data_IF_337380895798
#
_entry.id   IF_337380895798
#
_cell.length_a   1.000
_cell.length_b   1.000
_cell.length_c   1.000
_cell.angle_alpha   90.00
_cell.angle_beta   90.00
_cell.angle_gamma   90.00
#
_symmetry.space_group_name_H-M   'P 1'
#
loop_
_entity.id
_entity.type
_entity.pdbx_description
1 polymer ?
#
# COMPACT_ATOMS: atom_id res chain seq x y z
N UNK A 1 67.19 -27.68 35.29
CA UNK A 1 66.70 -26.52 35.71
C UNK A 1 65.67 -26.09 34.35
N UNK A 2 65.98 -26.16 32.75
CA UNK A 2 65.09 -25.89 32.11
C UNK A 2 63.92 -27.19 31.96
N UNK A 3 64.18 -28.44 32.14
CA UNK A 3 63.16 -29.15 32.19
C UNK A 3 62.23 -28.93 32.91
N UNK A 4 62.56 -28.41 34.53
CA UNK A 4 61.56 -28.34 35.20
C UNK A 4 60.64 -27.17 34.57
N UNK A 5 60.99 -25.80 33.93
CA UNK A 5 60.57 -24.73 33.43
C UNK A 5 59.71 -25.26 32.81
N UNK A 6 59.97 -26.58 31.69
CA UNK A 6 59.21 -26.71 30.52
C UNK A 6 57.77 -27.54 31.27
N UNK A 7 57.99 -28.47 32.43
CA UNK A 7 57.33 -28.94 33.18
C UNK A 7 56.41 -28.13 33.78
N UNK A 8 56.58 -27.11 34.65
CA UNK A 8 55.48 -26.06 34.89
C UNK A 8 55.18 -25.48 33.67
N UNK A 9 55.37 -25.11 32.75
CA UNK A 9 54.86 -24.27 31.57
C UNK A 9 53.97 -25.15 31.16
N UNK A 10 54.10 -26.50 31.35
CA UNK A 10 53.09 -27.49 30.31
C UNK A 10 52.24 -28.32 31.52
N UNK A 11 52.05 -27.86 32.73
CA UNK A 11 51.08 -27.90 34.39
C UNK A 11 50.22 -26.55 33.60
N UNK A 12 50.85 -25.28 34.03
CA UNK A 12 49.50 -24.06 33.39
C UNK A 12 49.24 -23.83 32.42
N UNK A 13 49.80 -24.66 31.46
CA UNK A 13 49.05 -24.51 30.07
C UNK A 13 47.86 -25.83 29.98
N UNK A 14 47.80 -26.87 30.78
CA UNK A 14 46.95 -27.36 31.38
C UNK A 14 45.82 -27.25 32.13
N UNK A 15 45.96 -26.51 33.33
CA UNK A 15 44.86 -25.79 34.33
C UNK A 15 44.23 -24.32 33.63
N UNK A 16 45.19 -24.35 32.25
CA UNK A 16 44.37 -22.90 31.82
C UNK A 16 43.40 -23.64 30.59
N UNK A 17 43.78 -24.64 29.82
CA UNK A 17 42.56 -25.71 29.35
C UNK A 17 41.77 -26.02 30.31
N UNK A 18 41.74 -26.57 31.35
CA UNK A 18 40.35 -26.77 32.47
C UNK A 18 39.74 -25.38 33.01
N UNK A 19 40.59 -24.55 32.74
CA UNK A 19 39.60 -23.37 33.29
C UNK A 19 38.93 -22.87 32.00
N UNK A 20 39.38 -23.03 30.84
CA UNK A 20 38.47 -22.49 29.36
C UNK A 20 37.33 -24.07 29.60
N UNK A 21 37.64 -24.90 29.83
CA UNK A 21 36.40 -25.87 29.85
C UNK A 21 35.76 -25.89 31.03
N UNK A 22 35.53 -25.56 32.00
CA UNK A 22 34.90 -25.03 33.13
C UNK A 22 34.03 -23.81 32.96
N UNK A 23 34.66 -22.60 32.17
CA UNK A 23 34.15 -21.72 32.00
C UNK A 23 33.24 -22.17 30.57
N UNK A 24 33.40 -22.62 29.70
CA UNK A 24 32.28 -23.12 28.63
C UNK A 24 31.31 -24.03 28.92
N UNK A 25 31.72 -24.70 29.76
CA UNK A 25 30.66 -25.61 29.98
C UNK A 25 28.96 -24.89 30.75
N UNK A 26 29.79 -23.50 31.60
CA UNK A 26 29.08 -22.73 32.21
C UNK A 26 28.07 -22.04 31.16
N UNK A 27 28.89 -21.39 29.93
CA UNK A 27 28.23 -20.89 29.33
C UNK A 27 26.78 -21.59 28.40
N UNK A 28 27.63 -22.65 27.93
CA UNK A 28 27.26 -23.83 27.27
C UNK A 28 25.53 -24.30 27.52
N UNK A 29 25.34 -24.30 29.42
CA UNK A 29 24.42 -24.58 29.90
C UNK A 29 23.49 -23.61 29.34
N UNK A 30 24.16 -22.06 30.18
CA UNK A 30 23.01 -21.09 29.72
C UNK A 30 22.18 -20.87 28.31
N UNK A 31 23.31 -21.33 27.49
CA UNK A 31 22.90 -20.96 25.90
C UNK A 31 21.98 -21.64 25.53
N UNK A 32 22.28 -23.39 25.88
CA UNK A 32 21.35 -24.26 25.53
C UNK A 32 20.14 -23.80 26.34
N UNK A 33 19.94 -23.76 27.56
CA UNK A 33 18.54 -23.26 28.15
C UNK A 33 18.13 -21.95 27.06
N UNK A 34 19.32 -21.00 26.90
CA UNK A 34 18.13 -19.98 25.45
C UNK A 34 17.65 -20.60 24.12
N UNK A 35 18.10 -21.19 24.04
CA UNK A 35 18.40 -21.67 22.78
C UNK A 35 17.21 -22.76 22.92
N UNK A 36 17.07 -23.87 23.75
CA UNK A 36 15.88 -24.54 23.54
C UNK A 36 14.41 -23.56 23.98
N UNK A 37 14.76 -22.70 24.81
CA UNK A 37 13.30 -21.53 24.92
C UNK A 37 12.85 -21.06 23.77
N UNK A 38 14.46 -20.91 22.75
CA UNK A 38 14.15 -20.28 21.26
C UNK A 38 13.13 -20.75 20.22
N UNK A 39 13.86 -22.20 20.17
CA UNK A 39 13.26 -23.18 19.29
C UNK A 39 12.18 -23.16 19.58
N UNK A 40 11.79 -23.67 21.14
CA UNK A 40 10.16 -23.80 21.77
C UNK A 40 8.80 -22.61 21.09
N UNK A 41 9.93 -21.31 21.03
CA UNK A 41 9.15 -20.25 20.59
C UNK A 41 8.52 -20.05 18.99
N UNK A 42 9.74 -20.63 18.56
CA UNK A 42 10.09 -20.31 17.20
C UNK A 42 9.13 -21.53 16.57
N UNK A 43 9.13 -22.80 17.01
CA UNK A 43 8.24 -23.94 16.64
C UNK A 43 7.02 -23.80 16.35
N UNK A 44 6.90 -23.27 17.71
CA UNK A 44 5.04 -22.62 17.86
C UNK A 44 4.88 -21.54 16.74
N UNK A 45 5.23 -20.43 16.58
CA UNK A 45 4.94 -19.51 15.58
C UNK A 45 5.13 -20.18 14.28
N UNK A 46 6.03 -21.05 13.94
CA UNK A 46 5.67 -21.70 12.53
C UNK A 46 4.53 -22.62 12.45
N UNK A 47 4.14 -23.45 13.41
CA UNK A 47 2.70 -23.97 13.63
C UNK A 47 1.48 -23.20 13.39
N UNK A 48 2.07 -22.08 14.10
CA UNK A 48 0.51 -21.13 13.87
C UNK A 48 0.43 -20.41 12.36
N UNK A 49 1.57 -19.96 11.81
CA UNK A 49 1.55 -19.78 10.94
C UNK A 49 1.43 -20.52 9.43
N UNK A 50 1.71 -21.68 9.56
CA UNK A 50 1.34 -22.90 8.96
C UNK A 50 -0.33 -23.27 8.58
N UNK A 51 -0.85 -23.04 10.07
CA UNK A 51 -2.56 -23.28 10.19
C UNK A 51 -2.77 -21.62 9.28
N UNK A 52 -2.55 -20.95 9.62
CA UNK A 52 -2.86 -19.35 9.29
C UNK A 52 -2.49 -19.55 7.47
N UNK A 53 -1.72 -20.12 7.42
CA UNK A 53 -1.18 -19.99 5.51
C UNK A 53 -2.60 -20.94 4.59
N UNK A 54 -2.77 -21.62 5.45
CA UNK A 54 -3.97 -22.97 4.63
C UNK A 54 -5.32 -21.43 4.41
N UNK A 55 -5.53 -21.08 5.11
CA UNK A 55 -6.62 -19.70 5.37
C UNK A 55 -6.26 -19.01 4.11
N UNK A 56 -4.32 -18.38 4.40
CA UNK A 56 -3.69 -17.41 3.19
C UNK A 56 -4.04 -18.06 1.75
N UNK A 57 -3.28 -19.70 1.98
CA UNK A 57 -3.65 -20.07 0.69
C UNK A 57 -4.62 -19.94 -0.04
N UNK A 58 -5.81 -20.13 0.45
CA UNK A 58 -7.20 -20.28 0.12
C UNK A 58 -7.81 -18.71 -0.34
N UNK A 59 -7.31 -17.46 0.01
CA UNK A 59 -7.96 -15.90 0.12
C UNK A 59 -6.84 -15.50 -0.72
N UNK A 60 -5.36 -15.44 -1.07
CA UNK A 60 -4.30 -14.87 -1.68
C UNK A 60 -3.57 -15.65 -2.81
N UNK A 61 -3.60 -15.20 -3.70
CA UNK A 61 -2.81 -16.54 -4.65
C UNK A 61 -1.28 -16.10 -4.51
N UNK A 62 -0.46 -16.64 -3.46
CA UNK A 62 0.81 -16.55 -3.01
C UNK A 62 1.61 -17.01 -3.76
N UNK A 63 2.35 -15.83 -4.39
CA UNK A 63 3.42 -16.58 -5.31
C UNK A 63 4.11 -18.17 -4.69
N UNK A 64 4.32 -18.87 -6.01
CA UNK A 64 5.00 -20.43 -5.98
C UNK A 64 6.29 -19.68 -5.03
N UNK A 65 7.27 -18.64 -5.47
CA UNK A 65 8.11 -18.00 -4.44
C UNK A 65 8.18 -17.48 -3.07
N UNK A 66 7.32 -17.05 -2.79
CA UNK A 66 6.74 -17.52 -1.26
C UNK A 66 6.39 -18.39 -0.34
N UNK A 67 5.60 -19.40 -1.21
CA UNK A 67 5.56 -20.73 -0.65
C UNK A 67 6.97 -21.61 -0.83
N UNK A 68 7.68 -21.27 -1.55
CA UNK A 68 8.85 -21.83 -1.37
C UNK A 68 10.06 -21.68 -0.27
N UNK A 69 10.33 -20.40 0.01
CA UNK A 69 10.43 -19.57 1.07
C UNK A 69 10.48 -20.38 2.41
N UNK A 70 8.65 -20.18 2.42
CA UNK A 70 8.36 -21.02 3.77
C UNK A 70 8.55 -22.48 3.64
N UNK A 71 8.99 -23.22 2.92
CA UNK A 71 9.17 -24.33 2.85
C UNK A 71 10.69 -24.73 2.95
N UNK A 72 11.71 -23.14 2.65
CA UNK A 72 12.81 -23.77 3.19
C UNK A 72 13.39 -23.48 4.33
N UNK A 73 12.47 -21.98 5.00
CA UNK A 73 12.50 -21.99 6.18
C UNK A 73 11.90 -23.01 7.12
N UNK A 74 11.06 -24.13 6.78
CA UNK A 74 10.48 -25.46 7.74
C UNK A 74 11.84 -26.62 7.57
N UNK A 75 12.17 -26.39 6.48
CA UNK A 75 13.55 -27.44 6.13
C UNK A 75 14.68 -27.05 7.04
N UNK A 76 15.18 -25.78 6.92
CA UNK A 76 16.04 -24.93 8.23
C UNK A 76 15.83 -25.75 9.31
N UNK A 77 14.68 -25.24 9.72
CA UNK A 77 14.39 -25.44 11.27
C UNK A 77 13.98 -26.90 11.57
N UNK A 78 14.07 -27.91 10.51
CA UNK A 78 13.72 -29.14 10.87
C UNK A 78 15.41 -29.67 11.16
N UNK A 79 16.21 -29.28 10.33
CA UNK A 79 17.50 -29.37 10.27
C UNK A 79 18.43 -28.88 11.70
N UNK A 80 17.82 -27.79 12.14
CA UNK A 80 18.41 -27.06 13.37
C UNK A 80 17.83 -27.68 14.43
N UNK A 81 16.53 -28.42 14.37
CA UNK A 81 16.22 -29.26 15.62
C UNK A 81 16.58 -30.12 15.53
N UNK A 82 17.18 -31.19 14.48
CA UNK A 82 17.67 -32.76 14.34
C UNK A 82 19.16 -32.49 14.69
N UNK A 83 20.55 -31.36 14.58
CA UNK A 83 20.85 -31.03 14.63
C UNK A 83 21.01 -31.11 16.52
N UNK A 84 20.41 -30.30 17.22
CA UNK A 84 20.25 -29.94 18.78
C UNK A 84 20.19 -31.42 19.42
N UNK A 85 19.16 -31.96 18.85
CA UNK A 85 19.20 -33.02 19.09
C UNK A 85 20.45 -34.24 19.33
N UNK A 86 20.49 -34.03 17.81
CA UNK A 86 22.02 -34.86 18.07
C UNK A 86 23.17 -34.34 19.07
N UNK A 87 23.14 -33.26 19.34
CA UNK A 87 24.22 -32.76 20.09
C UNK A 87 23.64 -32.57 21.95
N UNK A 88 22.66 -33.04 21.87
CA UNK A 88 21.88 -32.96 23.25
C UNK A 88 22.01 -34.85 23.60
N UNK A 89 22.43 -35.65 22.73
CA UNK A 89 22.77 -36.90 22.73
C UNK A 89 24.05 -37.21 22.75
N UNK A 90 25.17 -36.63 22.19
CA UNK A 90 26.37 -36.05 22.65
C UNK A 90 26.74 -35.57 23.93
N UNK A 91 25.76 -34.74 24.35
CA UNK A 91 25.95 -34.42 25.91
C UNK A 91 26.10 -35.24 26.57
N UNK A 92 24.63 -36.41 26.11
CA UNK A 92 24.17 -37.31 27.28
C UNK A 92 25.52 -38.27 27.28
N UNK A 93 26.07 -38.40 26.16
CA UNK A 93 26.98 -39.61 25.96
C UNK A 93 28.60 -39.23 26.33
N UNK A 94 28.79 -38.14 27.18
CA UNK A 94 29.95 -37.10 27.01
C UNK A 94 30.86 -37.67 26.12
N UNK A 95 30.73 -37.62 24.92
CA UNK A 95 31.89 -38.64 23.94
C UNK A 95 32.60 -36.67 23.28
N UNK A 96 32.22 -35.98 23.37
CA UNK A 96 33.11 -34.68 22.92
C UNK A 96 33.37 -33.87 23.68
N UNK A 97 34.49 -32.98 23.76
CA UNK A 97 34.76 -31.99 24.68
C UNK A 97 34.03 -30.63 24.51
N UNK A 98 33.82 -29.92 25.80
CA UNK A 98 33.12 -28.61 25.78
C UNK A 98 33.19 -27.81 25.50
N UNK A 99 34.36 -27.04 24.83
CA UNK A 99 34.56 -26.23 23.71
C UNK A 99 34.10 -26.55 22.39
N UNK A 100 34.23 -27.80 22.05
CA UNK A 100 33.27 -28.29 20.43
C UNK A 100 31.96 -27.87 20.53
N UNK A 101 32.05 -28.57 21.36
CA UNK A 101 30.39 -28.43 22.14
C UNK A 101 29.54 -26.93 21.67
N UNK A 102 30.16 -26.08 22.73
CA UNK A 102 30.21 -24.59 22.64
C UNK A 102 30.24 -23.85 21.12
N UNK A 103 31.04 -24.00 20.41
CA UNK A 103 31.06 -23.64 19.34
C UNK A 103 29.65 -24.07 18.19
N UNK A 104 29.68 -25.35 18.24
CA UNK A 104 28.40 -25.89 17.86
C UNK A 104 27.55 -25.30 17.91
N UNK A 105 26.85 -25.36 19.39
CA UNK A 105 25.65 -24.63 19.71
C UNK A 105 25.88 -22.76 19.29
N UNK A 106 27.18 -22.34 19.35
CA UNK A 106 26.67 -21.29 18.80
C UNK A 106 26.45 -21.09 17.20
N UNK A 107 27.41 -21.74 16.59
CA UNK A 107 26.92 -21.63 15.24
C UNK A 107 25.80 -22.23 14.87
N UNK A 108 24.47 -23.06 15.74
CA UNK A 108 23.34 -23.57 15.45
C UNK A 108 22.79 -22.10 16.34
N UNK A 109 22.84 -21.39 16.83
CA UNK A 109 21.79 -20.23 17.40
C UNK A 109 22.54 -19.16 16.60
N UNK A 110 23.47 -19.12 15.47
CA UNK A 110 23.71 -18.22 14.10
C UNK A 110 22.77 -18.67 13.81
N UNK A 111 22.35 -19.59 12.79
CA UNK A 111 21.80 -20.63 11.68
C UNK A 111 19.98 -19.96 12.30
N UNK A 112 19.77 -20.33 13.72
CA UNK A 112 18.50 -20.21 14.05
C UNK A 112 18.13 -18.78 13.98
N UNK A 113 19.15 -17.12 13.99
CA UNK A 113 18.87 -16.33 14.03
C UNK A 113 18.65 -15.84 12.49
N UNK A 114 19.21 -16.42 11.92
CA UNK A 114 19.01 -16.31 10.14
C UNK A 114 17.48 -16.74 10.23
N UNK A 115 17.28 -17.86 10.12
CA UNK A 115 16.11 -18.67 10.06
C UNK A 115 14.81 -17.87 11.20
N UNK A 116 14.76 -17.12 11.81
CA UNK A 116 14.16 -16.35 12.83
C UNK A 116 14.00 -15.05 11.97
N UNK A 117 15.00 -14.36 11.56
CA UNK A 117 14.83 -12.83 10.36
C UNK A 117 14.00 -13.48 9.24
N UNK A 118 14.01 -14.50 8.54
CA UNK A 118 13.89 -14.99 6.91
C UNK A 118 12.59 -15.43 7.10
N UNK A 119 11.62 -15.84 8.41
CA UNK A 119 10.44 -15.45 8.69
C UNK A 119 10.18 -14.40 9.22
N UNK A 120 10.85 -13.66 9.98
CA UNK A 120 10.03 -12.11 9.82
C UNK A 120 10.32 -11.55 8.53
N UNK A 121 10.74 -11.96 7.57
CA UNK A 121 10.82 -11.17 6.55
C UNK A 121 9.36 -11.69 5.69
N UNK A 122 8.80 -13.23 5.73
CA UNK A 122 7.98 -13.44 5.55
C UNK A 122 6.61 -13.31 5.87
N UNK A 123 6.50 -12.84 7.29
CA UNK A 123 5.45 -12.47 8.48
C UNK A 123 4.94 -11.16 7.62
N UNK A 124 6.15 -10.19 7.71
CA UNK A 124 6.16 -8.89 6.56
C UNK A 124 5.40 -8.79 5.74
N UNK A 125 5.85 -9.65 4.61
CA UNK A 125 5.38 -9.81 3.35
C UNK A 125 3.55 -10.37 3.30
N UNK A 126 3.32 -11.26 4.19
CA UNK A 126 2.08 -11.49 4.51
C UNK A 126 1.21 -10.39 4.67
N UNK A 127 2.10 -9.98 6.11
CA UNK A 127 0.83 -9.03 6.58
C UNK A 127 0.86 -7.54 5.85
N UNK A 128 1.60 -7.37 4.92
CA UNK A 128 1.67 -6.01 3.88
C UNK A 128 0.61 -6.60 2.96
N UNK A 129 0.24 -7.84 2.03
CA UNK A 129 -0.62 -8.33 1.63
C UNK A 129 -1.98 -7.55 2.20
N UNK A 130 -2.09 -8.17 2.94
CA UNK A 130 -3.69 -8.16 4.09
C UNK A 130 -4.13 -7.13 4.12
N UNK A 131 -2.61 -5.90 4.20
CA UNK A 131 -2.75 -4.63 4.33
C UNK A 131 -3.37 -3.92 3.30
N UNK A 132 -2.35 -4.39 2.33
CA UNK A 132 -2.80 -3.89 1.16
C UNK A 132 -4.47 -4.24 0.41
N UNK A 133 -5.10 -4.99 0.41
CA UNK A 133 -6.47 -5.64 0.06
C UNK A 133 -7.46 -4.18 1.24
N UNK A 134 -6.92 -4.50 2.15
CA UNK A 134 -7.80 -3.51 2.94
C UNK A 134 -7.88 -1.69 2.50
N UNK A 135 -6.67 -1.12 2.59
CA UNK A 135 -6.25 -0.22 1.61
C UNK A 135 -7.09 0.06 0.40
N UNK A 136 -7.09 -1.06 -0.13
CA UNK A 136 -7.85 -0.90 -1.28
C UNK A 136 -9.56 -1.33 -1.27
N UNK A 137 -9.87 -1.32 -0.19
CA UNK A 137 -11.15 -1.54 -0.09
C UNK A 137 -11.23 -0.11 0.80
N UNK A 138 -10.55 0.67 1.45
CA UNK A 138 -10.50 1.79 2.05
C UNK A 138 -10.99 2.63 0.82
N UNK A 139 -10.11 2.52 -0.34
CA UNK A 139 -9.72 3.64 -1.20
C UNK A 139 -10.66 3.52 -2.53
N UNK A 140 -11.36 2.25 -3.06
CA UNK A 140 -12.85 2.28 -3.70
C UNK A 140 -13.78 2.70 -2.84
N UNK A 141 -14.40 3.05 -1.22
CA UNK A 141 -14.99 3.74 -0.59
C UNK A 141 -14.86 5.22 -0.97
N UNK A 142 -13.68 5.85 -0.76
CA UNK A 142 -13.44 7.19 -1.29
C UNK A 142 -13.59 7.36 -2.76
N UNK A 143 -13.16 6.50 -3.59
CA UNK A 143 -13.78 6.80 -5.25
C UNK A 143 -15.00 6.76 -5.37
N UNK A 144 -15.96 5.95 -4.82
CA UNK A 144 -17.55 5.70 -5.26
C UNK A 144 -18.19 6.73 -3.67
N UNK A 145 -17.56 6.99 -2.96
CA UNK A 145 -17.96 8.62 -1.85
C UNK A 145 -17.94 9.65 -2.76
N UNK A 146 -17.01 10.58 -3.54
CA UNK A 146 -16.33 11.11 -4.74
C UNK A 146 -17.24 10.99 -5.95
N UNK A 147 -17.71 9.54 -6.80
CA UNK A 147 -18.82 9.93 -7.75
C UNK A 147 -19.98 10.19 -7.45
N UNK A 148 -20.46 9.60 -6.09
CA UNK A 148 -22.02 10.01 -5.60
C UNK A 148 -21.72 11.55 -5.37
N UNK A 149 -20.61 12.55 -4.91
CA UNK A 149 -20.61 13.77 -4.36
C UNK A 149 -20.44 14.22 -6.24
N UNK A 150 -20.24 13.78 -7.42
CA UNK A 150 -19.98 14.62 -8.59
C UNK A 150 -21.36 14.59 -8.89
N UNK A 151 -22.41 12.88 -8.71
CA UNK A 151 -23.67 12.97 -9.32
C UNK A 151 -24.78 13.87 -8.37
N UNK A 152 -24.61 14.18 -7.13
CA UNK A 152 -25.16 15.02 -6.37
C UNK A 152 -25.07 16.28 -7.30
N UNK A 153 -23.84 16.84 -7.07
CA UNK A 153 -23.40 17.93 -7.58
C UNK A 153 -23.90 18.50 -9.04
N UNK A 154 -24.38 17.87 -9.92
CA UNK A 154 -24.57 17.78 -11.10
C UNK A 154 -26.53 18.08 -10.90
N UNK A 155 -27.32 16.95 -10.01
CA UNK A 155 -28.47 16.81 -9.86
C UNK A 155 -28.69 18.54 -9.05
N UNK A 156 -27.91 19.24 -8.47
CA UNK A 156 -28.06 20.48 -7.95
C UNK A 156 -28.47 21.36 -8.70
N UNK A 157 -27.38 21.14 -9.64
CA UNK A 157 -26.88 22.63 -10.95
C UNK A 157 -27.53 21.77 -12.19
N UNK A 158 -29.11 21.75 -11.88
CA UNK A 158 -29.62 21.10 -13.88
C UNK A 158 -29.04 22.03 -14.30
N UNK A 159 -28.23 21.34 -15.17
CA UNK A 159 -27.66 22.45 -16.81
C UNK A 159 -28.55 21.39 -17.81
N UNK A 160 -28.82 22.85 -18.99
CA UNK A 160 -29.57 22.53 -19.84
C UNK A 160 -29.23 21.32 -21.08
N UNK A 161 -28.32 21.08 -21.21
CA UNK A 161 -27.68 19.88 -21.41
C UNK A 161 -26.46 19.31 -21.29
N UNK A 162 -26.42 18.42 -20.67
CA UNK A 162 -25.17 17.70 -20.33
C UNK A 162 -24.15 17.08 -21.52
N UNK A 163 -22.68 17.97 -21.72
CA UNK A 163 -21.81 17.04 -22.99
C UNK A 163 -21.65 15.80 -22.90
N UNK A 164 -21.67 15.37 -24.20
CA UNK A 164 -22.03 13.80 -24.21
C UNK A 164 -20.84 13.05 -23.74
N UNK A 165 -19.06 14.16 -23.64
CA UNK A 165 -18.14 13.80 -23.37
C UNK A 165 -18.24 13.34 -21.59
N UNK A 166 -18.96 13.58 -20.78
CA UNK A 166 -19.27 13.72 -19.75
C UNK A 166 -19.68 11.98 -19.34
N UNK A 167 -21.16 11.76 -20.32
CA UNK A 167 -21.29 10.44 -19.49
C UNK A 167 -20.51 9.06 -20.31
N UNK A 168 -18.92 9.58 -20.84
CA UNK A 168 -18.42 8.45 -21.64
C UNK A 168 -17.32 8.17 -20.31
N UNK A 169 -16.66 9.48 -19.73
CA UNK A 169 -15.94 9.48 -18.43
C UNK A 169 -16.75 9.09 -17.38
N UNK A 170 -17.84 9.50 -17.47
CA UNK A 170 -18.72 8.22 -16.35
C UNK A 170 -19.06 7.17 -16.36
N UNK A 171 -19.42 6.64 -17.41
CA UNK A 171 -19.22 4.88 -17.92
C UNK A 171 -17.98 4.69 -17.54
N UNK A 172 -16.80 4.78 -17.89
CA UNK A 172 -15.63 4.56 -17.98
C UNK A 172 -15.23 4.58 -16.43
N UNK A 173 -15.69 5.23 -15.82
CA UNK A 173 -15.55 5.47 -14.19
C UNK A 173 -16.12 4.56 -13.50
N UNK A 174 -17.17 3.63 -14.23
CA UNK A 174 -17.93 3.16 -13.18
C UNK A 174 -17.61 1.35 -13.96
N UNK A 175 -17.07 1.79 -14.89
CA UNK A 175 -16.29 0.10 -15.54
C UNK A 175 -15.62 0.16 -14.87
N UNK A 176 -14.27 0.81 -14.32
CA UNK A 176 -13.34 0.70 -13.22
C UNK A 176 -13.48 0.16 -11.93
N UNK A 177 -14.93 0.86 -11.24
CA UNK A 177 -14.90 0.50 -10.26
C UNK A 177 -15.62 -0.93 -10.13
N UNK A 178 -16.34 -1.68 -11.12
CA UNK A 178 -17.14 -2.89 -11.49
C UNK A 178 -15.85 -3.59 -11.22
N UNK A 179 -14.49 -3.48 -12.39
CA UNK A 179 -13.64 -4.45 -12.71
C UNK A 179 -12.77 -4.79 -11.12
N UNK A 180 -12.59 -3.30 -10.06
CA UNK A 180 -12.48 -3.50 -8.83
C UNK A 180 -12.47 -4.30 -7.83
N UNK A 181 -14.48 -4.44 -7.90
CA UNK A 181 -15.22 -4.80 -7.14
C UNK A 181 -15.10 -6.47 -7.66
N UNK A 182 -14.99 -7.18 -9.34
CA UNK A 182 -14.62 -8.36 -9.63
C UNK A 182 -13.32 -8.76 -9.16
N UNK A 183 -12.16 -8.33 -9.31
CA UNK A 183 -10.96 -8.25 -8.27
C UNK A 183 -11.15 -8.88 -6.99
N UNK A 184 -11.99 -7.88 -6.04
CA UNK A 184 -11.99 -8.09 -4.85
C UNK A 184 -12.50 -9.94 -4.80
N UNK A 185 -13.76 -9.80 -5.57
CA UNK A 185 -14.61 -11.05 -5.49
C UNK A 185 -13.58 -12.22 -5.98
N UNK A 186 -12.97 -12.26 -6.45
CA UNK A 186 -11.91 -13.25 -7.33
C UNK A 186 -11.05 -13.84 -5.65
N UNK A 187 -11.34 -15.11 -5.91
CA UNK A 187 -10.58 -15.74 -4.83
C UNK A 187 -9.47 -16.85 -5.76
N UNK A 188 -8.42 -16.58 -5.90
CA UNK A 188 -7.55 -16.55 -5.15
C UNK A 188 -7.40 -14.56 -5.66
N UNK A 189 -6.97 -13.52 -4.56
CA UNK A 189 -7.08 -12.19 -5.32
C UNK A 189 -5.38 -12.10 -5.56
N UNK A 190 -4.83 -11.65 -6.48
CA UNK A 190 -3.93 -10.90 -7.19
C UNK A 190 -3.39 -9.46 -7.10
N UNK A 191 -2.98 -9.26 -5.76
CA UNK A 191 -2.66 -7.69 -5.16
C UNK A 191 -2.05 -6.57 -6.06
N UNK A 192 -1.18 -7.10 -6.82
CA UNK A 192 -0.57 -6.66 -7.66
C UNK A 192 -1.10 -6.03 -9.06
N UNK A 193 -2.57 -6.72 -9.53
CA UNK A 193 -3.60 -6.45 -10.32
C UNK A 193 -4.19 -5.26 -9.78
N UNK A 194 -4.78 -5.97 -8.30
CA UNK A 194 -5.69 -4.63 -7.71
C UNK A 194 -4.90 -3.34 -7.26
N UNK A 195 -3.95 -3.34 -6.96
CA UNK A 195 -2.94 -1.97 -7.04
C UNK A 195 -3.23 -1.12 -8.26
N UNK A 196 -2.97 -1.93 -9.66
CA UNK A 196 -2.81 -1.31 -10.77
C UNK A 196 -4.35 -0.96 -11.24
N UNK A 197 -5.01 -1.43 -10.58
CA UNK A 197 -6.64 -1.04 -11.39
C UNK A 197 -7.04 -0.40 -10.19
N UNK A 198 -6.71 -0.18 -8.68
CA UNK A 198 -7.18 0.73 -8.03
C UNK A 198 -6.83 2.58 -8.63
N UNK A 199 -5.17 2.13 -8.44
CA UNK A 199 -5.11 3.43 -9.27
C UNK A 199 -5.77 4.03 -10.55
N UNK A 200 -6.13 3.30 -11.28
CA UNK A 200 -6.33 3.38 -12.71
C UNK A 200 -7.80 4.30 -12.76
N UNK A 201 -8.63 3.23 -11.82
CA UNK A 201 -10.03 4.50 -11.08
C UNK A 201 -9.93 5.43 -10.32
N UNK A 202 -8.62 5.74 -9.47
CA UNK A 202 -8.86 6.72 -9.07
C UNK A 202 -8.35 7.73 -10.15
N UNK A 203 -7.37 8.04 -10.85
CA UNK A 203 -6.93 8.88 -11.94
C UNK A 203 -8.04 9.23 -12.87
N UNK A 204 -9.28 8.11 -13.13
CA UNK A 204 -10.20 8.19 -14.02
C UNK A 204 -11.21 9.27 -13.33
N UNK A 205 -11.74 8.88 -11.53
CA UNK A 205 -12.59 9.70 -10.97
C UNK A 205 -12.17 11.18 -10.48
N UNK A 206 -11.10 11.28 -10.52
CA UNK A 206 -10.40 12.61 -10.35
C UNK A 206 -10.33 13.79 -11.53
N UNK A 207 -10.46 12.60 -12.64
CA UNK A 207 -10.63 13.17 -13.85
C UNK A 207 -11.75 14.04 -14.08
N UNK A 208 -12.71 13.21 -13.91
CA UNK A 208 -14.38 13.31 -13.99
C UNK A 208 -14.66 14.04 -12.77
N UNK A 209 -14.16 14.32 -11.85
CA UNK A 209 -14.28 15.49 -10.44
C UNK A 209 -13.82 16.73 -11.04
N UNK A 210 -12.95 16.96 -12.12
CA UNK A 210 -12.46 17.84 -11.91
C UNK A 210 -13.33 18.35 -13.53
N UNK A 211 -13.38 17.97 -14.32
CA UNK A 211 -14.03 17.78 -15.57
C UNK A 211 -15.83 18.84 -15.07
N UNK A 212 -16.44 17.66 -14.11
CA UNK A 212 -17.79 17.88 -13.27
C UNK A 212 -17.51 19.31 -12.91
N UNK A 213 -16.40 19.81 -12.09
CA UNK A 213 -16.20 21.05 -11.19
C UNK A 213 -16.09 22.01 -12.19
N UNK A 214 -15.25 21.71 -13.27
CA UNK A 214 -14.91 22.74 -14.24
C UNK A 214 -16.22 23.16 -15.35
N UNK A 215 -17.45 22.11 -15.55
CA UNK A 215 -18.50 22.58 -16.48
C UNK A 215 -19.65 23.32 -15.23
N UNK A 216 -19.44 22.60 -14.14
CA UNK A 216 -20.61 23.70 -12.96
C UNK A 216 -19.94 24.81 -12.79
N UNK A 217 -18.99 25.26 -12.93
CA UNK A 217 -17.89 26.62 -12.74
C UNK A 217 -18.08 27.67 -13.77
N UNK A 218 -17.77 26.98 -14.84
CA UNK A 218 -18.08 27.54 -16.41
C UNK A 218 -19.48 27.97 -16.45
N UNK A 219 -20.44 27.03 -16.29
CA UNK A 219 -21.79 27.06 -16.84
C UNK A 219 -22.77 28.21 -15.50
N UNK A 220 -21.98 27.84 -14.36
CA UNK A 220 -22.70 29.26 -13.56
C UNK A 220 -22.17 30.65 -14.03
N UNK A 221 -20.66 30.76 -14.29
CA UNK A 221 -19.91 31.93 -14.61
C UNK A 221 -20.93 32.39 -15.74
N UNK A 222 -20.89 31.65 -16.65
CA UNK A 222 -21.63 32.18 -17.97
C UNK A 222 -23.65 32.45 -17.48
N UNK A 223 -23.99 32.00 -16.66
CA UNK A 223 -25.41 32.26 -16.41
C UNK A 223 -25.07 33.64 -16.10
N UNK A 224 -24.44 33.80 -14.78
CA UNK A 224 -24.04 35.34 -14.17
C UNK A 224 -23.83 36.23 -14.90
N UNK A 225 -22.90 36.37 -15.75
CA UNK A 225 -22.42 36.95 -16.80
C UNK A 225 -23.65 37.28 -17.72
N UNK A 226 -24.70 36.42 -18.34
CA UNK A 226 -25.22 36.24 -18.84
C UNK A 226 -26.95 37.68 -18.23
N UNK A 227 -27.43 37.11 -17.01
CA UNK A 227 -28.03 37.60 -16.18
C UNK A 227 -27.59 39.18 -15.89
N UNK A 228 -26.55 39.17 -15.69
CA UNK A 228 -25.82 40.83 -15.82
C UNK A 228 -25.58 41.66 -16.97
N UNK A 229 -25.06 41.14 -18.35
CA UNK A 229 -25.21 41.52 -19.41
C UNK A 229 -26.97 41.75 -19.60
N UNK A 230 -27.72 41.06 -19.72
CA UNK A 230 -29.39 41.27 -19.57
C UNK A 230 -29.51 42.72 -19.09
N UNK A 231 -28.54 43.66 -18.44
CA UNK A 231 -29.21 44.77 -17.73
C UNK A 231 -28.83 46.02 -19.06
N UNK A 232 -27.59 45.23 -19.82
CA UNK A 232 -26.89 46.47 -20.98
C UNK A 232 -27.74 46.38 -22.26
N UNK A 233 -28.48 45.19 -22.35
CA UNK A 233 -29.16 45.26 -23.26
C UNK A 233 -30.12 46.37 -24.21
N UNK A 234 -30.72 47.46 -23.24
CA UNK A 234 -31.21 48.76 -23.63
C UNK A 234 -29.90 49.83 -24.39
N UNK A 235 -29.16 49.49 -23.60
CA UNK A 235 -27.86 50.24 -23.83
C UNK A 235 -27.25 50.55 -25.84
N UNK A 236 -27.18 48.80 -25.68
CA UNK A 236 -26.38 48.65 -27.79
C UNK A 236 -27.18 47.52 -27.74
N UNK A 237 -27.23 47.66 -29.13
CA UNK A 237 -27.60 46.43 -29.90
C UNK A 237 -26.81 45.21 -30.44
N UNK A 238 -25.40 45.93 -30.46
CA UNK A 238 -24.31 44.81 -30.39
C UNK A 238 -24.66 43.86 -29.48
N UNK A 239 -24.29 44.37 -28.09
CA UNK A 239 -24.22 44.00 -26.91
C UNK A 239 -25.15 42.52 -26.63
N UNK A 240 -26.67 43.24 -27.08
CA UNK A 240 -27.90 42.22 -27.49
C UNK A 240 -28.00 41.12 -27.86
N UNK A 241 -27.20 41.54 -29.42
CA UNK A 241 -26.77 40.03 -30.38
C UNK A 241 -25.83 39.32 -29.91
N UNK A 242 -24.90 40.09 -29.15
CA UNK A 242 -23.38 39.09 -28.56
C UNK A 242 -24.14 37.74 -27.20
N UNK A 243 -25.36 38.38 -26.41
CA UNK A 243 -25.84 38.26 -24.96
C UNK A 243 -26.89 36.84 -25.92
N UNK A 244 -27.51 37.04 -26.67
CA UNK A 244 -28.63 36.04 -27.69
C UNK A 244 -27.71 35.45 -28.10
N UNK A 245 -26.80 35.48 -28.96
CA UNK A 245 -25.93 33.97 -29.19
C UNK A 245 -25.39 33.19 -28.23
N UNK A 246 -24.62 34.09 -27.27
CA UNK A 246 -24.12 33.62 -25.88
C UNK A 246 -25.52 32.42 -25.47
N UNK A 247 -26.42 32.96 -25.25
CA UNK A 247 -28.12 32.30 -24.23
C UNK A 247 -28.05 30.75 -25.02
N UNK A 248 -28.01 30.87 -26.79
CA UNK A 248 -28.44 30.16 -27.92
C UNK A 248 -27.24 28.98 -27.00
N UNK A 249 -25.89 29.36 -27.13
CA UNK A 249 -25.03 28.50 -27.24
C UNK A 249 -24.78 27.50 -26.11
N UNK A 250 -25.42 28.20 -24.69
CA UNK A 250 -25.79 27.80 -23.27
C UNK A 250 -26.63 26.79 -23.30
N UNK A 251 -27.89 27.26 -24.00
CA UNK A 251 -28.68 25.69 -24.14
C UNK A 251 -28.51 25.02 -24.91
N UNK A 252 -27.33 25.00 -25.99
CA UNK A 252 -26.68 24.01 -26.90
C UNK A 252 -25.78 22.63 -26.16
N UNK A 253 -25.59 23.68 -24.85
CA UNK A 253 -24.31 22.79 -24.22
C UNK A 253 -22.61 22.93 -24.62
N UNK A 254 -22.60 24.51 -25.09
CA UNK A 254 -21.45 24.73 -25.13
C UNK A 254 -21.23 25.97 -24.18
N UNK A 255 -20.40 25.86 -23.11
CA UNK A 255 -20.71 26.49 -22.12
C UNK A 255 -19.42 27.16 -21.99
N UNK A 256 -18.28 26.67 -22.58
CA UNK A 256 -17.42 27.35 -22.53
C UNK A 256 -16.75 28.37 -23.35
N UNK A 257 -17.91 28.44 -25.05
CA UNK A 257 -18.10 29.16 -25.85
C UNK A 257 -19.19 30.29 -25.67
N UNK A 258 -20.15 29.70 -24.90
CA UNK A 258 -20.85 30.80 -24.21
C UNK A 258 -20.48 31.95 -23.19
N UNK A 259 -19.19 31.14 -22.33
CA UNK A 259 -18.54 32.19 -21.98
C UNK A 259 -17.96 33.29 -22.29
N UNK A 260 -16.97 33.06 -23.47
CA UNK A 260 -16.60 34.01 -24.04
C UNK A 260 -16.88 34.53 -25.18
N UNK A 261 -18.20 34.37 -25.54
CA UNK A 261 -18.91 35.12 -26.34
C UNK A 261 -19.77 36.47 -25.16
N UNK A 262 -19.88 35.92 -23.91
CA UNK A 262 -20.52 36.92 -23.10
C UNK A 262 -19.57 37.68 -22.45
N UNK A 263 -18.51 37.32 -22.00
CA UNK A 263 -17.21 38.26 -21.64
C UNK A 263 -16.65 39.25 -23.02
N UNK A 264 -17.12 38.92 -24.59
CA UNK A 264 -16.26 39.74 -25.24
C UNK A 264 -17.72 40.68 -25.38
N UNK A 265 -18.95 40.42 -25.45
CA UNK A 265 -19.98 41.21 -25.66
C UNK A 265 -20.05 42.49 -24.19
N UNK A 266 -19.45 41.51 -23.10
CA UNK A 266 -19.57 43.20 -22.16
C UNK A 266 -18.50 43.52 -21.62
N UNK A 267 -17.04 43.42 -22.34
CA UNK A 267 -15.96 44.02 -22.66
C UNK A 267 -15.89 45.40 -23.04
N UNK A 268 -17.01 44.83 -24.26
CA UNK A 268 -17.45 46.52 -24.77
C UNK A 268 -17.65 47.76 -23.54
N UNK A 269 -18.61 47.38 -22.57
CA UNK A 269 -18.92 48.11 -21.89
C UNK A 269 -17.81 48.35 -20.49
N UNK A 270 -17.21 47.73 -20.06
CA UNK A 270 -16.15 47.40 -18.99
C UNK A 270 -15.20 46.29 -19.46
N UNK A 271 -14.45 46.81 -19.30
CA UNK A 271 -13.12 46.45 -20.08
C UNK A 271 -12.54 45.46 -18.19
N UNK A 272 -13.13 45.54 -17.06
CA UNK A 272 -12.70 45.07 -15.85
C UNK A 272 -13.85 43.62 -14.99
N UNK A 273 -14.73 43.54 -15.78
CA UNK A 273 -15.90 42.52 -15.40
C UNK A 273 -15.13 41.44 -15.17
N UNK A 274 -14.59 40.88 -15.79
CA UNK A 274 -13.54 39.25 -15.76
C UNK A 274 -12.77 39.23 -14.46
N UNK A 275 -12.18 40.44 -13.40
CA UNK A 275 -11.30 40.52 -12.35
C UNK A 275 -12.90 40.34 -11.23
N UNK A 276 -13.59 41.31 -11.50
CA UNK A 276 -14.68 41.51 -10.77
C UNK A 276 -15.77 40.09 -10.80
N UNK A 277 -16.20 39.41 -11.29
CA UNK A 277 -16.61 38.43 -11.42
C UNK A 277 -16.17 37.50 -10.49
N UNK A 278 -14.93 36.84 -10.95
CA UNK A 278 -13.38 35.93 -10.31
C UNK A 278 -13.89 36.41 -8.95
N UNK A 279 -13.46 37.26 -8.77
CA UNK A 279 -13.42 37.76 -7.16
C UNK A 279 -14.61 37.75 -6.49
N UNK A 280 -16.13 37.60 -6.99
CA UNK A 280 -17.19 37.50 -6.39
C UNK A 280 -17.54 36.07 -6.48
N UNK A 281 -16.62 35.45 -7.21
CA UNK A 281 -16.71 33.68 -6.89
C UNK A 281 -15.60 33.01 -6.03
N UNK A 282 -14.68 33.89 -5.74
CA UNK A 282 -13.92 33.65 -4.50
C UNK A 282 -14.12 33.12 -3.11
N UNK A 283 -15.33 34.36 -2.59
CA UNK A 283 -16.16 34.56 -1.36
C UNK A 283 -16.76 33.81 -1.86
#
# INVERSE_FOLDING_TARGET
MLELKTFLDYLDNLINDFEIEKRSKKIFDEEAKTFKNKISKINKIVTDIYEQLNDIKNMYNLSEDDLQELENVNKNLYEINKSYNIIVKDLKTKKEPYSSLKEKIESLSNKLATTENDLDICLKSLGSMQEDEQRAREQLKEITALLSKCKTSIRNYPLPIITSNYFVELSEANDAILEIIKELDKTPITIKTLNIRVDTARDLSLKLFNTTTEMIKTAKLAEMIIVYGNRYKPLDKDIERGLDIASKLFFEGSYKLSLETSIAAIKIVEPDIYNKMLNLYKN
#
